data_IF_076900954923
#
_entry.id   IF_076900954923
#
_cell.length_a   1.000
_cell.length_b   1.000
_cell.length_c   1.000
_cell.angle_alpha   90.00
_cell.angle_beta   90.00
_cell.angle_gamma   90.00
#
_symmetry.space_group_name_H-M   'P 1'
#
loop_
_entity.id
_entity.type
_entity.pdbx_description
1 polymer ?
#
# COMPACT_ATOMS: atom_id res chain seq x y z
N UNK A 1 -15.44 -5.74 -7.63
CA UNK A 1 -15.22 -5.49 -5.81
C UNK A 1 -14.38 -4.05 -6.04
N UNK A 2 -14.55 -3.32 -5.12
CA UNK A 2 -13.88 -2.18 -4.68
C UNK A 2 -12.44 -2.25 -4.05
N UNK A 3 -11.82 -1.52 -4.46
CA UNK A 3 -10.50 -1.98 -3.34
C UNK A 3 -10.63 -0.69 -2.35
N UNK A 4 -10.10 -1.28 -1.10
CA UNK A 4 -9.92 -0.23 -0.08
C UNK A 4 -8.54 0.72 -0.32
N UNK A 5 -8.94 1.78 -1.03
CA UNK A 5 -7.07 2.27 -1.31
C UNK A 5 -6.89 3.15 -0.08
N UNK A 6 -7.90 3.20 0.69
CA UNK A 6 -7.50 3.73 2.20
C UNK A 6 -6.78 3.09 2.92
N UNK A 7 -7.36 1.33 2.67
CA UNK A 7 -6.46 0.96 3.89
C UNK A 7 -4.45 0.38 3.26
N UNK A 8 -5.10 0.53 1.85
CA UNK A 8 -3.45 0.51 1.30
C UNK A 8 -2.55 1.21 1.73
N UNK A 9 -2.98 2.46 1.81
CA UNK A 9 -2.24 3.61 2.19
C UNK A 9 -1.92 3.64 3.55
N UNK A 10 -3.07 3.27 4.59
CA UNK A 10 -3.21 3.28 5.79
C UNK A 10 -1.80 2.28 5.92
N UNK A 11 -1.51 1.07 5.10
CA UNK A 11 -0.86 -0.11 5.62
C UNK A 11 1.00 0.77 5.73
N UNK A 12 0.65 1.22 3.97
CA UNK A 12 2.42 2.09 3.50
C UNK A 12 2.53 2.88 4.33
N UNK A 13 1.78 3.88 5.06
CA UNK A 13 2.10 4.69 5.94
C UNK A 13 2.56 4.40 7.44
N UNK A 14 1.90 3.07 7.68
CA UNK A 14 2.09 2.94 9.21
C UNK A 14 3.63 2.52 9.46
N UNK A 15 3.94 3.22 10.45
CA UNK A 15 5.60 3.33 11.13
C UNK A 15 6.10 2.06 11.18
N UNK A 16 7.72 1.95 10.37
CA UNK A 16 8.10 0.69 10.30
C UNK A 16 7.82 -0.44 9.35
N UNK A 17 6.69 -0.02 8.78
CA UNK A 17 6.19 -1.17 7.67
C UNK A 17 7.19 -0.93 6.34
N UNK A 18 7.81 -1.81 6.00
CA UNK A 18 8.00 -1.60 4.64
C UNK A 18 7.73 -2.86 3.93
N UNK A 19 8.41 -3.00 2.44
CA UNK A 19 7.51 -3.44 1.50
C UNK A 19 7.80 -4.84 2.21
N UNK A 20 8.75 -5.53 2.66
CA UNK A 20 9.11 -6.74 3.36
C UNK A 20 7.20 -7.02 4.25
N UNK A 21 7.65 -5.96 5.26
CA UNK A 21 6.72 -6.50 6.58
C UNK A 21 5.22 -6.20 5.49
N UNK A 22 5.13 -5.20 4.84
CA UNK A 22 3.53 -5.39 4.36
C UNK A 22 3.22 -6.60 3.07
N UNK A 23 4.45 -7.27 2.77
CA UNK A 23 3.87 -8.43 1.95
C UNK A 23 3.36 -9.32 2.97
N UNK A 24 4.11 -9.29 4.24
CA UNK A 24 3.73 -10.05 5.20
C UNK A 24 2.71 -10.28 6.19
N UNK A 25 1.66 -8.83 6.39
CA UNK A 25 0.85 -8.63 6.95
C UNK A 25 -0.64 -9.44 5.22
N UNK A 26 0.12 -8.84 4.77
CA UNK A 26 -0.95 -9.13 3.35
C UNK A 26 -0.77 -10.77 3.15
N UNK A 27 0.53 -11.56 3.41
CA UNK A 27 -0.18 -12.84 3.43
C UNK A 27 -0.61 -13.54 4.02
N UNK A 28 -0.75 -13.01 5.57
CA UNK A 28 -1.39 -13.40 6.76
C UNK A 28 -2.54 -13.56 6.88
N UNK A 29 -3.31 -12.07 5.96
CA UNK A 29 -4.77 -11.50 6.54
C UNK A 29 -5.34 -11.50 5.11
N UNK A 30 -4.27 -11.34 3.63
CA UNK A 30 -5.39 -11.54 2.34
C UNK A 30 -5.62 -10.01 1.91
N UNK A 31 -5.56 -9.05 2.89
CA UNK A 31 -5.97 -7.97 1.99
C UNK A 31 -5.60 -6.58 3.44
N UNK A 32 -4.94 -5.26 3.02
CA UNK A 32 -4.90 -4.47 4.24
C UNK A 32 -5.68 -4.24 5.09
N UNK A 33 -7.73 -4.29 4.68
CA UNK A 33 -8.28 -4.16 5.23
C UNK A 33 -8.79 -5.48 6.47
N UNK A 34 -8.61 -6.44 5.81
CA UNK A 34 -8.62 -7.77 6.71
C UNK A 34 -7.79 -7.12 8.50
N UNK A 35 -6.45 -7.03 7.76
CA UNK A 35 -5.64 -6.62 8.98
C UNK A 35 -6.22 -5.06 9.70
N UNK A 36 -6.44 -4.24 9.31
CA UNK A 36 -7.34 -3.21 10.20
C UNK A 36 -8.48 -3.33 10.67
N UNK A 37 -9.35 -4.53 10.57
CA UNK A 37 -10.41 -5.11 11.17
C UNK A 37 -10.13 -5.90 12.51
N UNK A 38 -8.63 -6.68 12.09
CA UNK A 38 -9.02 -7.80 13.22
C UNK A 38 -8.11 -7.30 14.25
N UNK A 39 -8.73 -7.86 15.53
CA UNK A 39 -8.42 -7.52 16.76
C UNK A 39 -7.01 -8.00 16.93
N UNK A 40 -5.94 -7.11 17.72
CA UNK A 40 -4.54 -7.36 17.63
C UNK A 40 -4.56 -8.83 18.23
N UNK A 41 -5.05 -9.55 19.39
CA UNK A 41 -4.99 -10.72 19.67
C UNK A 41 -4.56 -11.49 18.79
N UNK A 42 -5.63 -11.55 17.82
CA UNK A 42 -5.53 -12.39 16.17
C UNK A 42 -4.08 -12.19 15.47
N UNK A 43 -4.28 -10.90 15.08
CA UNK A 43 -2.80 -10.43 14.93
C UNK A 43 -1.41 -11.28 15.40
N UNK A 44 -1.29 -11.48 16.52
CA UNK A 44 -0.54 -11.55 17.35
C UNK A 44 -0.47 -12.76 17.87
N UNK A 45 -1.31 -13.79 17.11
CA UNK A 45 -1.04 -15.31 17.32
C UNK A 45 -0.53 -15.41 15.82
N UNK A 46 -0.87 -15.08 14.81
CA UNK A 46 -0.22 -14.99 12.94
C UNK A 46 1.02 -14.30 13.04
N UNK A 47 1.25 -14.04 13.68
CA UNK A 47 2.31 -12.62 13.51
C UNK A 47 3.54 -12.38 14.58
N UNK A 48 3.32 -13.57 15.62
CA UNK A 48 4.27 -13.38 17.00
C UNK A 48 5.31 -12.74 16.98
N UNK A 49 6.30 -12.63 15.98
CA UNK A 49 7.17 -11.39 15.88
C UNK A 49 7.18 -10.16 15.95
N UNK A 50 6.07 -9.89 16.44
CA UNK A 50 5.90 -8.14 15.84
C UNK A 50 4.99 -8.12 17.40
N UNK A 51 5.26 -7.25 18.37
CA UNK A 51 4.66 -6.46 19.58
C UNK A 51 3.63 -5.90 19.57
N UNK A 52 2.54 -5.85 20.52
CA UNK A 52 1.19 -5.05 20.68
C UNK A 52 1.43 -4.26 20.58
N UNK A 53 2.24 -2.96 20.90
CA UNK A 53 2.26 -1.55 20.46
C UNK A 53 2.97 -1.55 19.14
N UNK A 54 3.43 -2.12 18.51
CA UNK A 54 3.53 -2.01 16.77
C UNK A 54 2.30 -2.27 16.29
N UNK A 55 1.85 -3.28 16.34
CA UNK A 55 0.29 -3.56 15.79
C UNK A 55 -0.60 -2.66 16.34
N UNK A 56 -0.66 -2.26 17.29
CA UNK A 56 -1.69 -0.90 17.38
C UNK A 56 -1.37 0.23 16.77
N UNK A 57 -0.31 0.73 16.90
CA UNK A 57 0.57 1.50 16.10
C UNK A 57 0.41 1.66 14.52
N UNK A 58 0.18 0.35 13.98
CA UNK A 58 0.24 0.15 12.72
C UNK A 58 -1.29 0.87 12.01
N UNK A 59 -2.31 -0.25 12.93
CA UNK A 59 -3.57 0.00 13.24
C UNK A 59 -4.16 1.46 13.02
N UNK A 60 -3.45 1.82 13.80
CA UNK A 60 -4.14 3.28 14.30
C UNK A 60 -3.61 4.53 12.85
N UNK A 61 -2.97 3.71 12.02
CA UNK A 61 -2.19 4.86 10.90
C UNK A 61 -3.62 4.75 9.77
N UNK A 62 -4.77 4.10 10.25
CA UNK A 62 -6.18 4.23 9.16
C UNK A 62 -6.42 5.64 9.70
N UNK A 63 -6.43 6.27 10.61
CA UNK A 63 -6.72 7.25 10.69
C UNK A 63 -5.92 8.89 10.43
N UNK A 64 -4.56 8.75 9.88
CA UNK A 64 -3.48 9.21 9.89
C UNK A 64 -3.81 10.45 9.19
N UNK A 65 -3.69 11.53 9.29
CA UNK A 65 -4.03 12.90 8.14
C UNK A 65 -3.22 12.83 6.63
N UNK A 66 -1.83 11.49 7.09
CA UNK A 66 -0.94 11.41 5.76
C UNK A 66 -2.07 10.69 4.57
N UNK A 67 -3.13 9.81 5.38
CA UNK A 67 -3.62 9.20 4.60
C UNK A 67 -5.25 9.65 3.65
N UNK A 68 -5.09 11.15 4.78
CA UNK A 68 -6.24 11.78 3.85
C UNK A 68 -5.60 12.42 3.19
N UNK A 69 -4.63 12.93 3.04
CA UNK A 69 -4.31 13.85 2.44
C UNK A 69 -4.14 12.46 0.28
N UNK A 70 -3.59 11.54 0.96
CA UNK A 70 -3.49 10.65 -0.11
C UNK A 70 -5.36 10.45 -0.84
N UNK A 71 -5.87 10.49 -0.18
CA UNK A 71 -7.31 10.34 -0.41
C UNK A 71 -7.86 11.58 -1.36
N UNK A 72 -7.26 12.72 -1.05
CA UNK A 72 -7.93 14.16 -0.95
C UNK A 72 -6.61 14.20 -2.74
N UNK A 73 -5.58 14.26 -2.52
CA UNK A 73 -5.12 13.67 -4.05
C UNK A 73 -5.34 13.32 -5.64
N UNK A 74 -6.20 11.82 -4.69
CA UNK A 74 -6.86 11.26 -5.95
C UNK A 74 -8.12 11.55 -6.42
N UNK A 75 -8.82 12.06 -5.58
CA UNK A 75 -9.91 12.77 -6.09
C UNK A 75 -9.66 14.11 -6.48
N UNK A 76 -8.50 14.67 -6.09
CA UNK A 76 -8.42 16.19 -6.86
C UNK A 76 -8.57 15.90 -8.61
N UNK A 77 -7.45 14.91 -8.81
CA UNK A 77 -7.24 14.38 -9.77
C UNK A 77 -8.25 14.27 -11.40
N UNK A 78 -9.94 14.48 -10.73
CA UNK A 78 -10.98 13.92 -11.66
C UNK A 78 -10.74 13.21 -12.63
N UNK A 79 -10.34 11.56 -12.56
CA UNK A 79 -9.72 10.55 -12.73
C UNK A 79 -8.26 10.50 -13.17
N UNK A 80 -7.88 11.62 -13.07
CA UNK A 80 -6.44 11.39 -14.15
C UNK A 80 -5.48 10.99 -13.17
N UNK A 81 -5.66 10.51 -11.78
CA UNK A 81 -5.02 10.36 -10.58
C UNK A 81 -5.32 8.87 -10.17
N UNK A 82 -4.02 8.24 -9.94
CA UNK A 82 -4.63 6.67 -9.93
C UNK A 82 -3.51 6.22 -8.80
N UNK A 83 -4.01 5.36 -7.78
CA UNK A 83 -3.73 4.57 -6.81
C UNK A 83 -3.49 3.20 -7.26
N UNK A 84 -2.08 2.80 -7.50
CA UNK A 84 -2.56 1.11 -7.86
C UNK A 84 -1.55 0.46 -7.06
N UNK A 85 -2.63 -0.89 -6.41
CA UNK A 85 -2.00 -1.65 -5.02
C UNK A 85 -1.31 -3.01 -6.20
N UNK A 86 -0.23 -3.39 -5.27
CA UNK A 86 0.16 -4.59 -6.12
C UNK A 86 -0.62 -5.37 -6.37
N UNK A 87 -1.68 -6.07 -6.07
CA UNK A 87 -2.77 -6.88 -6.66
C UNK A 87 -3.36 -6.82 -7.14
N UNK A 88 -3.77 -5.07 -7.95
CA UNK A 88 -4.47 -4.81 -8.83
C UNK A 88 -4.10 -5.29 -10.23
N UNK A 89 -5.00 -5.69 -11.18
CA UNK A 89 -4.58 -5.86 -12.59
C UNK A 89 -3.80 -4.67 -13.58
N UNK A 90 -4.20 -3.95 -13.05
CA UNK A 90 -3.31 -2.63 -13.97
C UNK A 90 -1.40 -2.59 -13.21
N UNK A 91 -1.43 -3.00 -12.47
CA UNK A 91 0.57 -3.22 -11.59
C UNK A 91 0.73 -3.65 -12.78
N UNK A 92 1.99 -2.86 -13.10
CA UNK A 92 2.83 -3.04 -14.22
C UNK A 92 3.47 -4.82 -14.05
N UNK A 93 3.31 -5.95 -14.92
CA UNK A 93 3.51 -7.01 -14.62
C UNK A 93 5.50 -6.88 -14.14
N UNK A 94 6.04 -6.34 -15.21
CA UNK A 94 7.24 -6.48 -14.68
C UNK A 94 8.06 -5.63 -13.60
N UNK A 95 7.48 -5.09 -12.93
CA UNK A 95 7.75 -4.55 -12.00
C UNK A 95 7.40 -5.59 -10.59
N UNK A 96 6.41 -6.34 -10.88
CA UNK A 96 6.36 -7.34 -9.79
C UNK A 96 7.48 -8.22 -9.90
N UNK A 97 8.02 -8.11 -10.74
CA UNK A 97 9.72 -9.40 -10.86
C UNK A 97 10.60 -9.07 -10.51
N UNK A 98 10.99 -7.72 -9.71
CA UNK A 98 11.95 -7.12 -9.10
C UNK A 98 11.90 -7.20 -7.87
N UNK A 99 13.09 -7.41 -7.27
CA UNK A 99 12.99 -8.25 -5.52
C UNK A 99 12.07 -7.88 -4.82
N UNK A 100 11.82 -6.27 -4.40
CA UNK A 100 11.17 -5.89 -3.77
C UNK A 100 10.14 -4.45 -4.28
N UNK A 101 9.08 -5.33 -5.22
CA UNK A 101 8.17 -4.39 -5.56
C UNK A 101 7.72 -3.20 -4.58
N UNK A 102 7.18 -2.44 -5.19
CA UNK A 102 6.35 -1.60 -4.38
C UNK A 102 5.32 -1.77 -3.97
N UNK A 103 4.76 -1.71 -2.62
CA UNK A 103 3.31 -2.32 -2.45
C UNK A 103 2.38 -1.33 -3.40
N UNK A 104 2.38 -0.14 -3.45
CA UNK A 104 1.35 0.62 -4.59
C UNK A 104 2.08 1.68 -5.09
N UNK A 105 1.27 2.32 -6.03
CA UNK A 105 1.88 2.99 -7.25
C UNK A 105 1.16 4.15 -7.01
N UNK A 106 1.51 5.49 -7.06
CA UNK A 106 0.93 6.63 -7.55
C UNK A 106 1.25 6.96 -8.67
N UNK A 107 0.19 7.11 -9.64
CA UNK A 107 -0.02 8.04 -10.95
C UNK A 107 -0.59 8.61 -11.43
N UNK A 108 0.14 9.57 -12.22
CA UNK A 108 -0.97 10.55 -12.61
C UNK A 108 -0.73 10.24 -14.07
N UNK A 109 -1.46 10.32 -15.05
CA UNK A 109 -2.05 10.02 -16.71
C UNK A 109 -2.75 8.74 -16.85
N UNK A 110 -2.85 8.43 -17.38
CA UNK A 110 -3.38 6.76 -18.48
C UNK A 110 -1.69 5.72 -18.06
N UNK A 111 -2.66 4.99 -16.67
CA UNK A 111 -1.88 3.66 -15.94
C UNK A 111 -1.70 2.63 -17.08
N UNK A 112 -2.68 3.01 -18.50
CA UNK A 112 -2.44 1.73 -19.35
C UNK A 112 -1.16 1.76 -20.22
N UNK A 113 -0.60 3.17 -19.98
CA UNK A 113 1.04 3.27 -20.73
C UNK A 113 1.74 2.43 -19.79
N UNK A 114 1.76 2.34 -18.69
CA UNK A 114 2.96 1.31 -17.87
C UNK A 114 2.66 0.01 -17.89
N UNK A 115 2.02 -0.58 -19.07
CA UNK A 115 2.17 -1.38 -19.82
C UNK A 115 2.34 -2.38 -20.98
N UNK A 116 2.88 -0.99 -21.94
CA UNK A 116 2.75 -1.03 -22.33
C UNK A 116 4.18 -0.22 -23.94
N UNK A 117 4.59 0.17 -22.81
CA UNK A 117 6.31 0.67 -23.45
C UNK A 117 6.97 0.53 -22.23
N UNK A 118 8.30 0.53 -22.24
CA UNK A 118 9.62 0.44 -21.56
C UNK A 118 9.36 1.85 -20.51
N UNK A 119 9.67 2.12 -19.28
CA UNK A 119 9.18 2.74 -19.08
C UNK A 119 10.35 2.36 -17.05
N UNK A 120 10.92 4.08 -17.56
CA UNK A 120 11.79 3.56 -16.49
C UNK A 120 11.38 4.66 -15.19
N UNK A 121 10.70 3.56 -14.26
CA UNK A 121 10.46 4.28 -12.76
C UNK A 121 11.01 4.31 -11.96
N UNK A 122 11.54 5.63 -12.15
CA UNK A 122 12.97 5.99 -10.92
C UNK A 122 11.58 6.92 -9.45
N UNK A 123 11.46 6.06 -8.81
CA UNK A 123 11.01 6.05 -7.72
C UNK A 123 11.49 5.69 -5.91
N UNK A 124 11.54 6.91 -5.08
CA UNK A 124 12.12 6.15 -3.82
C UNK A 124 11.12 7.16 -2.76
N UNK A 125 10.79 6.61 -1.35
CA UNK A 125 10.33 7.72 -0.67
C UNK A 125 11.06 8.22 -0.28
N UNK A 126 11.99 8.26 -0.69
CA UNK A 126 13.40 10.19 -0.47
C UNK A 126 13.12 10.83 -1.74
N UNK A 127 12.81 10.25 -3.24
CA UNK A 127 12.48 11.07 -3.60
C UNK A 127 12.16 12.24 -4.45
N UNK A 128 11.24 12.83 -3.15
CA UNK A 128 11.07 13.85 -3.02
C UNK A 128 12.48 15.47 -2.81
N UNK A 129 13.60 14.74 -2.94
CA UNK A 129 14.58 16.09 -2.88
C UNK A 129 14.91 16.50 -3.86
#
# INVERSE_FOLDING_TARGET
MALNLRAWCALLRAPGVGSKTCQTLLEAFGSPEAFFHAPPTEIRKRLPQYRAEQISAWQAAEHDTAVNADMDWLAAGNGTRHIIPYSDPAYPPLLREIPDPPPLLFVQGNPALLTTAQIAIVGSRNASE
#
